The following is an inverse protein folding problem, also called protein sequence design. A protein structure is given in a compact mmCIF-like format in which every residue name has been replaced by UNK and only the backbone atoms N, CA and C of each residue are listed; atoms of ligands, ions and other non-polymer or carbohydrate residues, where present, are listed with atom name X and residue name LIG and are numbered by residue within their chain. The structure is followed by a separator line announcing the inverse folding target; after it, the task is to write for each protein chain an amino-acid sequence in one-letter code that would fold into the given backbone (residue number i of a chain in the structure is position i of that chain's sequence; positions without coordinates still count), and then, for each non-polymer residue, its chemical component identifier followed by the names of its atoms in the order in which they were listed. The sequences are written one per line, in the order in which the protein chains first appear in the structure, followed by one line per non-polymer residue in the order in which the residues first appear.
data_IF_305316048266
#
_entry.id   IF_305316048266
#
_cell.length_a   1.000
_cell.length_b   1.000
_cell.length_c   1.000
_cell.angle_alpha   90.00
_cell.angle_beta   90.00
_cell.angle_gamma   90.00
#
_symmetry.space_group_name_H-M   'P 1'
#
loop_
_entity.id
_entity.type
_entity.pdbx_description
1 polymer ?
#
# COMPACT_ATOMS: atom_id res chain seq x y z
N UNK A 1 53.99 0.19 -7.38
CA UNK A 1 52.74 0.00 -8.48
C UNK A 1 53.03 1.02 -9.91
N UNK A 2 53.95 1.90 -10.25
CA UNK A 2 54.31 2.90 -11.22
C UNK A 2 53.54 2.32 -12.55
N UNK A 3 53.54 1.05 -12.75
CA UNK A 3 52.94 0.45 -14.19
C UNK A 3 51.35 0.65 -14.18
N UNK A 4 51.12 0.39 -13.06
CA UNK A 4 49.36 0.24 -12.92
C UNK A 4 49.04 -1.30 -13.17
N UNK A 5 49.67 -2.00 -12.73
CA UNK A 5 49.63 -3.59 -12.88
C UNK A 5 48.69 -4.11 -11.70
N UNK A 6 48.22 -3.28 -10.70
CA UNK A 6 46.97 -3.59 -9.75
C UNK A 6 45.58 -3.25 -10.39
N UNK A 7 45.66 -1.71 -11.21
CA UNK A 7 44.48 -1.50 -11.74
C UNK A 7 44.32 -2.22 -12.73
N UNK A 8 44.90 -2.69 -13.70
CA UNK A 8 44.69 -3.69 -14.76
C UNK A 8 44.27 -4.88 -13.83
N UNK A 9 44.85 -5.79 -13.25
CA UNK A 9 44.63 -6.69 -12.28
C UNK A 9 43.03 -6.32 -12.39
N UNK A 10 42.64 -5.44 -11.44
CA UNK A 10 41.41 -5.49 -11.07
C UNK A 10 39.94 -5.16 -11.98
N UNK A 11 40.40 -4.18 -13.38
CA UNK A 11 39.48 -3.49 -13.96
C UNK A 11 39.21 -5.24 -15.01
N UNK A 12 40.42 -6.08 -15.01
CA UNK A 12 40.06 -6.52 -15.80
C UNK A 12 39.14 -8.16 -14.94
N UNK A 13 38.60 -7.77 -13.82
CA UNK A 13 37.67 -8.81 -13.34
C UNK A 13 38.72 -9.76 -12.26
N UNK A 14 39.74 -9.39 -11.67
CA UNK A 14 40.63 -10.74 -11.04
C UNK A 14 41.27 -11.40 -11.65
N UNK A 15 41.66 -11.78 -12.60
CA UNK A 15 41.89 -13.13 -13.48
C UNK A 15 42.45 -14.38 -12.87
N UNK A 16 42.68 -15.14 -12.33
CA UNK A 16 43.76 -15.74 -11.67
C UNK A 16 44.88 -16.35 -12.10
N UNK A 17 45.03 -16.16 -12.80
CA UNK A 17 46.00 -16.47 -13.82
C UNK A 17 46.85 -14.79 -13.75
N UNK A 18 46.25 -13.97 -13.67
CA UNK A 18 47.38 -12.72 -13.87
C UNK A 18 48.04 -12.57 -11.82
N UNK A 19 49.04 -13.74 -11.66
CA UNK A 19 49.63 -13.70 -10.88
C UNK A 19 50.80 -11.82 -10.43
N UNK A 20 50.90 -11.57 -11.03
CA UNK A 20 52.17 -10.04 -10.75
C UNK A 20 50.98 -9.19 -11.26
N UNK A 21 49.94 -9.04 -11.37
CA UNK A 21 48.97 -7.80 -11.09
C UNK A 21 48.38 -8.13 -9.60
N UNK A 22 47.97 -9.51 -9.50
CA UNK A 22 47.61 -9.37 -8.07
C UNK A 22 48.14 -9.36 -6.97
N UNK A 23 49.63 -9.33 -7.11
CA UNK A 23 50.51 -9.00 -6.14
C UNK A 23 51.01 -7.54 -5.93
N UNK A 24 50.87 -6.72 -7.02
CA UNK A 24 50.71 -5.33 -7.00
C UNK A 24 49.41 -4.80 -6.48
N UNK A 25 48.36 -5.48 -6.40
CA UNK A 25 47.17 -4.78 -5.69
C UNK A 25 47.05 -5.54 -4.37
N UNK A 26 48.02 -6.61 -3.85
CA UNK A 26 47.68 -6.52 -2.64
C UNK A 26 48.54 -6.02 -1.96
N UNK A 27 49.90 -5.43 -2.29
CA UNK A 27 50.83 -4.51 -1.98
C UNK A 27 50.17 -3.01 -1.74
N UNK A 28 49.61 -2.45 -2.78
CA UNK A 28 48.52 -0.94 -2.75
C UNK A 28 47.36 -1.45 -1.63
N UNK A 29 46.69 -2.42 -1.56
CA UNK A 29 45.70 -2.32 -0.67
C UNK A 29 46.66 -2.40 0.63
N UNK A 30 47.37 -3.01 1.11
CA UNK A 30 48.23 -2.88 2.79
C UNK A 30 48.51 -1.69 2.43
N UNK A 31 49.13 -1.09 1.57
CA UNK A 31 49.22 0.52 1.92
C UNK A 31 48.09 1.28 2.73
N UNK A 32 47.11 0.90 1.79
CA UNK A 32 45.66 1.55 1.86
C UNK A 32 45.36 1.50 3.04
N UNK A 33 45.61 0.21 3.48
CA UNK A 33 44.99 -0.33 4.97
C UNK A 33 45.61 0.67 5.89
N UNK A 34 47.03 1.07 6.15
CA UNK A 34 47.36 2.08 7.13
C UNK A 34 46.11 3.59 7.24
N UNK A 35 46.04 3.57 5.67
CA UNK A 35 45.19 5.01 6.01
C UNK A 35 43.51 4.86 6.76
N UNK A 36 42.89 4.09 6.26
CA UNK A 36 41.99 3.64 6.54
C UNK A 36 41.81 2.99 8.10
N UNK A 37 42.58 2.22 8.95
CA UNK A 37 42.76 2.02 9.98
C UNK A 37 43.14 3.26 10.68
N UNK A 38 43.67 4.24 9.98
CA UNK A 38 43.88 5.53 10.98
C UNK A 38 42.58 6.60 11.00
N UNK A 39 41.72 6.58 10.24
CA UNK A 39 40.56 6.80 9.60
C UNK A 39 39.63 5.88 10.56
N UNK A 40 39.91 4.83 10.89
CA UNK A 40 39.04 4.24 11.75
C UNK A 40 39.27 4.16 12.81
N UNK A 41 40.09 4.62 13.66
CA UNK A 41 40.66 5.14 14.89
C UNK A 41 40.00 6.55 15.46
N UNK A 42 40.41 7.39 14.36
CA UNK A 42 39.54 8.62 14.79
C UNK A 42 38.21 8.67 14.54
N UNK A 43 37.66 8.01 13.83
CA UNK A 43 36.39 7.94 13.78
C UNK A 43 35.70 7.29 15.26
N UNK A 44 36.63 5.91 15.95
CA UNK A 44 36.37 5.48 16.88
C UNK A 44 36.23 6.20 17.62
N UNK A 45 37.47 6.87 18.23
CA UNK A 45 37.84 7.94 19.21
C UNK A 45 36.68 9.23 19.23
N UNK A 46 36.25 9.62 17.66
CA UNK A 46 35.27 11.02 17.77
C UNK A 46 33.70 10.11 18.19
N UNK A 47 33.53 8.94 18.28
CA UNK A 47 32.21 8.09 18.60
C UNK A 47 32.40 8.01 20.80
N UNK A 48 33.64 7.82 21.09
CA UNK A 48 33.44 7.18 21.97
C UNK A 48 33.14 8.51 23.12
N UNK A 49 32.20 7.51 24.11
CA UNK A 49 31.43 8.26 25.11
C UNK A 49 32.16 9.25 25.87
N UNK A 50 31.94 10.44 26.25
CA UNK A 50 32.65 11.29 26.88
C UNK A 50 33.11 10.21 28.30
N UNK A 51 34.19 10.23 28.84
CA UNK A 51 34.63 9.40 30.43
C UNK A 51 33.90 10.03 30.92
N UNK A 52 32.85 9.43 32.16
CA UNK A 52 32.64 10.07 32.84
C UNK A 52 33.97 9.74 34.06
N UNK A 53 33.97 10.96 34.64
CA UNK A 53 35.52 11.05 35.37
C UNK A 53 34.99 10.13 36.48
N UNK A 54 35.79 8.81 36.73
CA UNK A 54 35.26 8.28 37.34
C UNK A 54 35.92 8.59 39.44
N UNK A 55 35.25 8.06 39.72
CA UNK A 55 35.58 8.81 41.37
C UNK A 55 36.79 8.05 41.49
N UNK A 56 37.61 8.68 41.92
CA UNK A 56 39.11 8.27 42.58
C UNK A 56 39.26 7.23 43.39
N UNK A 57 39.58 5.90 43.63
CA UNK A 57 39.54 4.97 44.93
C UNK A 57 40.51 5.33 45.95
N UNK A 58 41.14 6.26 45.65
CA UNK A 58 42.06 7.08 46.98
C UNK A 58 41.58 8.39 46.93
N UNK A 59 41.80 9.14 48.06
CA UNK A 59 41.83 10.72 48.56
C UNK A 59 43.24 11.03 48.00
N UNK A 60 42.86 12.30 46.68
CA UNK A 60 44.01 12.97 46.11
C UNK A 60 43.29 13.69 45.14
N UNK A 61 44.57 14.53 44.88
CA UNK A 61 44.00 15.32 43.79
C UNK A 61 43.71 14.82 42.57
N UNK A 62 43.06 15.08 42.01
CA UNK A 62 41.85 14.33 40.26
C UNK A 62 43.31 13.79 39.58
N UNK A 63 43.47 12.64 39.44
CA UNK A 63 44.58 11.55 38.48
C UNK A 63 43.81 12.12 36.74
N UNK A 64 44.44 13.23 36.24
CA UNK A 64 44.08 13.41 35.32
C UNK A 64 44.96 12.63 34.08
N UNK A 65 44.71 11.32 34.07
CA UNK A 65 45.34 10.63 33.38
C UNK A 65 44.27 10.40 32.12
N UNK A 66 44.33 11.89 31.52
CA UNK A 66 44.21 12.01 29.85
C UNK A 66 45.49 12.16 29.56
N UNK A 67 46.20 10.84 28.91
CA UNK A 67 47.48 10.84 28.25
C UNK A 67 47.45 11.95 26.93
N UNK A 68 48.51 12.98 27.37
CA UNK A 68 48.98 14.28 26.84
C UNK A 68 48.59 13.82 24.67
N UNK A 69 48.55 12.31 24.78
CA UNK A 69 48.82 12.68 22.93
C UNK A 69 47.59 11.78 22.54
N UNK A 70 46.13 12.06 24.10
CA UNK A 70 44.85 11.50 23.75
C UNK A 70 44.48 12.54 22.93
N UNK A 71 43.37 12.23 21.74
CA UNK A 71 43.17 13.79 20.91
C UNK A 71 41.87 13.78 21.83
N UNK A 72 41.28 14.76 21.75
CA UNK A 72 39.80 15.02 22.28
C UNK A 72 38.51 14.06 21.38
N UNK A 73 36.80 14.06 21.57
CA UNK A 73 35.88 13.71 20.35
C UNK A 73 36.18 14.56 19.39
N UNK A 74 36.26 15.83 20.24
CA UNK A 74 36.11 16.76 19.45
C UNK A 74 36.87 17.19 18.19
N UNK A 75 38.52 17.69 18.08
CA UNK A 75 39.51 17.19 17.58
C UNK A 75 39.52 16.01 16.75
N UNK A 76 39.54 14.59 17.09
CA UNK A 76 39.33 13.00 16.58
C UNK A 76 37.85 13.89 15.55
N UNK A 77 37.25 13.97 15.56
CA UNK A 77 36.06 14.43 14.47
C UNK A 77 36.61 15.45 13.34
N UNK A 78 37.47 16.58 14.27
CA UNK A 78 37.87 17.23 12.95
C UNK A 78 38.85 16.84 12.40
N UNK A 79 39.95 16.21 12.67
CA UNK A 79 41.18 15.34 12.05
C UNK A 79 40.14 14.40 11.45
N UNK A 80 39.27 13.59 11.68
CA UNK A 80 38.91 12.45 10.40
C UNK A 80 38.09 13.54 9.31
N UNK A 81 37.38 14.56 9.05
CA UNK A 81 36.74 15.26 8.29
C UNK A 81 37.83 15.64 7.46
N UNK A 82 39.15 16.19 8.12
CA UNK A 82 40.79 17.25 7.60
C UNK A 82 40.82 15.27 6.05
N UNK A 83 40.80 14.39 7.25
CA UNK A 83 42.04 13.12 6.86
C UNK A 83 40.84 12.98 5.40
N UNK A 84 38.99 12.59 5.50
CA UNK A 84 38.65 12.50 4.57
C UNK A 84 38.68 13.55 3.10
N UNK A 85 38.38 15.07 3.82
CA UNK A 85 38.89 15.60 2.64
C UNK A 85 40.23 15.52 1.88
N UNK A 86 41.11 14.83 2.24
CA UNK A 86 42.36 14.79 1.88
C UNK A 86 42.35 13.36 1.25
N UNK A 87 42.06 12.41 1.35
CA UNK A 87 41.57 11.25 0.71
C UNK A 87 40.89 11.27 -0.02
N UNK A 88 39.89 11.71 -0.35
CA UNK A 88 39.00 11.98 -1.51
C UNK A 88 39.26 13.07 -3.46
N UNK A 89 40.78 13.77 -2.35
CA UNK A 89 41.39 14.41 -3.36
C UNK A 89 41.98 13.46 -4.24
N UNK A 90 42.92 11.98 -3.67
CA UNK A 90 43.45 11.56 -4.55
C UNK A 90 43.31 11.07 -5.91
N UNK A 91 43.54 11.05 -6.85
CA UNK A 91 43.66 10.63 -8.22
C UNK A 91 44.08 9.29 -8.43
N UNK A 92 43.88 8.83 -7.39
CA UNK A 92 44.04 6.98 -7.59
C UNK A 92 42.41 6.77 -7.20
N UNK A 93 42.70 5.87 -8.45
CA UNK A 93 41.80 4.84 -8.47
C UNK A 93 40.94 3.90 -7.59
N UNK A 94 42.17 3.17 -7.46
CA UNK A 94 42.16 2.08 -6.44
C UNK A 94 42.51 2.33 -5.09
N UNK A 95 42.55 3.39 -4.73
CA UNK A 95 42.65 3.92 -3.42
C UNK A 95 41.07 4.76 -3.51
N UNK A 96 40.76 5.13 -4.07
CA UNK A 96 39.32 5.45 -4.22
C UNK A 96 38.47 4.40 -3.44
N UNK A 97 38.42 3.17 -4.45
CA UNK A 97 37.55 1.99 -4.06
C UNK A 97 37.93 1.71 -2.87
N UNK A 98 39.19 1.33 -2.49
CA UNK A 98 39.38 0.28 -1.08
C UNK A 98 38.50 1.47 0.34
N UNK A 99 38.58 3.26 -0.12
CA UNK A 99 38.37 4.38 0.81
C UNK A 99 36.84 4.05 0.95
N UNK A 100 36.10 3.89 -0.58
CA UNK A 100 34.85 3.33 -0.59
C UNK A 100 34.21 2.50 0.18
N UNK A 101 34.76 1.23 -0.17
CA UNK A 101 34.72 -0.11 0.52
C UNK A 101 34.80 -0.07 2.13
N UNK A 102 35.98 0.95 2.38
CA UNK A 102 36.07 1.33 4.30
C UNK A 102 34.46 2.17 4.59
N UNK A 103 34.37 3.15 3.95
CA UNK A 103 33.03 3.69 4.43
C UNK A 103 31.96 3.30 4.45
N UNK A 104 31.88 2.00 3.38
CA UNK A 104 30.32 1.29 3.76
C UNK A 104 30.45 0.19 4.94
N UNK A 105 31.56 -0.04 5.26
CA UNK A 105 31.93 -0.90 6.45
C UNK A 105 31.95 -0.15 7.64
N UNK A 106 32.45 1.21 7.75
CA UNK A 106 32.54 2.21 8.93
C UNK A 106 30.79 2.71 9.04
N UNK A 107 30.00 2.17 8.09
CA UNK A 107 28.28 2.57 7.88
C UNK A 107 28.56 4.04 8.12
N UNK A 108 29.52 4.33 6.72
CA UNK A 108 29.26 6.28 6.81
C UNK A 108 29.12 6.61 5.64
N UNK A 109 28.04 5.64 4.84
CA UNK A 109 26.95 5.66 3.43
C UNK A 109 27.13 7.26 3.21
N UNK A 110 26.34 8.14 4.16
CA UNK A 110 25.99 9.54 3.95
C UNK A 110 27.19 9.88 3.82
N UNK A 111 28.40 9.83 4.06
CA UNK A 111 29.68 10.74 3.94
C UNK A 111 29.99 9.87 2.02
N UNK A 112 29.49 8.62 1.80
CA UNK A 112 30.22 8.12 0.78
C UNK A 112 29.74 8.64 -0.34
N UNK A 113 27.75 8.80 0.09
CA UNK A 113 26.90 9.80 -0.78
C UNK A 113 27.43 11.35 -0.96
N UNK A 114 28.42 11.82 -0.27
CA UNK A 114 28.93 13.07 -0.39
C UNK A 114 30.03 13.05 -1.51
N UNK A 115 30.43 12.76 -1.95
CA UNK A 115 31.61 12.00 -2.82
C UNK A 115 31.42 12.36 -3.73
N UNK A 116 32.23 13.56 -4.52
CA UNK A 116 31.98 13.81 -6.13
C UNK A 116 32.87 13.32 -6.90
N UNK A 117 32.61 11.92 -7.18
CA UNK A 117 34.14 11.18 -8.07
C UNK A 117 33.57 10.30 -8.91
N UNK A 118 34.00 10.57 -9.90
CA UNK A 118 33.69 9.36 -11.65
C UNK A 118 33.94 7.78 -11.13
N UNK A 119 34.61 7.49 -10.21
CA UNK A 119 34.96 6.66 -9.54
C UNK A 119 33.87 5.55 -8.81
N UNK A 120 32.99 6.16 -8.22
CA UNK A 120 32.17 5.52 -7.37
C UNK A 120 31.04 5.01 -7.70
N UNK A 121 30.33 5.25 -9.63
CA UNK A 121 29.45 4.61 -9.70
C UNK A 121 29.60 3.36 -10.23
N UNK A 122 31.01 3.62 -11.34
CA UNK A 122 31.70 2.33 -11.39
C UNK A 122 31.29 0.96 -10.36
N UNK A 123 32.25 1.62 -9.50
CA UNK A 123 32.38 0.42 -8.28
C UNK A 123 30.97 0.44 -7.32
N UNK A 124 30.14 1.32 -7.29
CA UNK A 124 29.05 0.58 -6.56
C UNK A 124 27.91 -0.40 -7.89
N UNK A 125 28.13 0.00 -9.08
CA UNK A 125 27.39 -0.79 -10.32
C UNK A 125 28.31 -2.23 -10.12
N UNK A 126 29.66 -2.57 -9.65
CA UNK A 126 30.19 -3.68 -10.25
C UNK A 126 29.85 -4.10 -8.65
N UNK A 127 30.21 -3.31 -7.61
CA UNK A 127 29.93 -4.39 -6.10
C UNK A 127 27.78 -4.85 -6.15
N UNK A 128 27.28 -4.40 -6.92
CA UNK A 128 26.04 -4.81 -6.90
C UNK A 128 25.57 -6.12 -7.95
N UNK A 129 27.06 -6.82 -9.03
CA UNK A 129 26.99 -7.85 -9.50
C UNK A 129 27.75 -9.07 -8.64
N UNK A 130 28.76 -7.89 -8.25
CA UNK A 130 29.73 -9.44 -7.50
C UNK A 130 29.72 -9.63 -6.16
N UNK A 131 28.87 -8.79 -5.43
CA UNK A 131 28.77 -9.20 -3.98
C UNK A 131 28.03 -9.47 -3.88
N UNK A 132 27.89 -10.41 -1.85
CA UNK A 132 26.39 -11.38 -1.34
C UNK A 132 25.57 -9.97 -1.31
N UNK A 133 25.88 -8.89 -1.13
CA UNK A 133 25.25 -7.94 0.00
C UNK A 133 25.05 -6.63 -1.36
N UNK A 134 24.11 -7.85 -2.45
CA UNK A 134 23.32 -6.81 -3.38
C UNK A 134 22.97 -5.57 -3.26
N UNK A 135 21.78 -5.95 -2.20
CA UNK A 135 20.67 -5.19 -1.81
C UNK A 135 21.38 -4.21 -1.18
N UNK A 136 22.17 -4.12 -0.39
CA UNK A 136 23.12 -2.80 -0.23
C UNK A 136 23.64 -2.16 -1.09
N UNK A 137 24.43 -2.19 -1.73
CA UNK A 137 25.01 -1.92 -3.36
C UNK A 137 24.25 -0.93 -3.79
N UNK A 138 22.82 -1.90 -4.75
CA UNK A 138 21.76 -1.51 -5.17
C UNK A 138 20.74 -0.14 -4.17
N UNK A 139 20.97 -0.39 -2.97
CA UNK A 139 20.48 0.67 -1.98
C UNK A 139 21.22 2.40 -2.27
N UNK A 140 22.58 1.80 -2.00
CA UNK A 140 23.79 2.83 -2.61
C UNK A 140 23.34 3.71 -3.81
N UNK A 141 23.53 2.81 -4.76
CA UNK A 141 23.30 3.18 -6.24
C UNK A 141 22.44 4.30 -6.53
N UNK A 142 21.34 3.90 -6.15
CA UNK A 142 20.42 4.61 -6.42
C UNK A 142 19.98 5.86 -5.36
N UNK A 143 20.42 6.46 -4.68
CA UNK A 143 20.58 7.57 -3.83
C UNK A 143 21.54 7.93 -4.42
N UNK A 144 22.40 7.34 -4.75
CA UNK A 144 23.45 8.22 -5.38
C UNK A 144 23.16 9.09 -6.38
N UNK A 145 22.33 8.54 -7.75
CA UNK A 145 21.42 8.29 -8.55
C UNK A 145 20.63 9.75 -8.48
N UNK A 146 19.97 9.60 -7.35
CA UNK A 146 19.05 10.60 -7.24
C UNK A 146 20.10 12.17 -6.70
N UNK A 147 20.55 12.05 -5.86
CA UNK A 147 21.33 13.07 -5.36
C UNK A 147 22.29 14.13 -6.39
N UNK A 148 22.64 13.17 -7.81
CA UNK A 148 23.75 13.79 -8.78
C UNK A 148 22.17 13.93 -9.36
N UNK A 149 21.02 13.86 -9.25
CA UNK A 149 19.89 14.52 -9.95
C UNK A 149 19.43 13.40 -11.45
N UNK A 150 19.85 12.33 -11.33
CA UNK A 150 19.90 11.35 -12.24
C UNK A 150 18.53 10.40 -12.02
N UNK A 151 17.77 10.91 -12.20
CA UNK A 151 16.59 10.60 -12.00
C UNK A 151 15.62 8.88 -12.46
N UNK A 152 15.89 8.85 -14.08
CA UNK A 152 16.03 8.11 -14.64
C UNK A 152 16.32 6.60 -14.10
N UNK A 153 18.02 6.85 -14.38
CA UNK A 153 18.75 5.79 -13.47
C UNK A 153 18.65 5.01 -12.06
N UNK A 154 17.69 6.55 -11.11
CA UNK A 154 17.35 6.06 -10.02
C UNK A 154 16.15 4.94 -9.87
N UNK A 155 15.20 5.34 -10.69
CA UNK A 155 14.01 4.74 -11.24
C UNK A 155 14.57 3.07 -11.20
N UNK A 156 15.16 3.41 -11.96
CA UNK A 156 15.55 1.93 -12.61
C UNK A 156 16.13 1.00 -11.98
N UNK A 157 17.07 1.43 -11.01
CA UNK A 157 17.63 0.60 -10.34
C UNK A 157 16.63 0.21 -9.18
N UNK A 158 15.95 1.39 -8.76
CA UNK A 158 14.65 0.80 -7.93
C UNK A 158 13.78 -0.03 -8.04
N UNK A 159 13.12 0.05 -9.25
CA UNK A 159 12.41 -1.05 -10.26
C UNK A 159 13.32 -2.17 -10.04
N UNK A 160 14.72 -2.57 -10.41
CA UNK A 160 15.12 -3.91 -10.50
C UNK A 160 15.44 -4.17 -8.95
N UNK A 161 15.49 -3.21 -7.77
CA UNK A 161 15.10 -4.06 -6.83
C UNK A 161 13.72 -4.21 -6.06
N UNK A 162 12.55 -3.54 -6.44
CA UNK A 162 11.69 -4.08 -6.88
C UNK A 162 11.33 -5.87 -7.22
N UNK A 163 12.01 -5.74 -7.91
CA UNK A 163 11.38 -7.40 -9.45
C UNK A 163 12.04 -8.15 -8.80
N UNK A 164 13.70 -8.12 -7.79
CA UNK A 164 15.10 -8.98 -7.40
C UNK A 164 14.20 -9.86 -6.48
N UNK A 165 14.07 -11.42 -7.10
CA UNK A 165 13.66 -12.23 -6.59
C UNK A 165 14.74 -12.38 -4.96
N UNK A 166 14.57 -12.33 -4.09
CA UNK A 166 15.38 -12.11 -2.78
C UNK A 166 14.37 -12.12 -1.15
N UNK A 167 15.13 -13.25 -0.15
CA UNK A 167 14.56 -13.18 1.31
C UNK A 167 14.49 -11.66 2.06
N UNK A 168 15.87 -11.08 1.71
CA UNK A 168 15.98 -10.03 2.21
C UNK A 168 15.36 -8.60 2.10
N UNK A 169 14.24 -8.38 1.09
CA UNK A 169 13.60 -7.52 0.87
C UNK A 169 12.07 -8.30 1.55
N UNK A 170 11.50 -7.56 1.83
CA UNK A 170 10.33 -7.62 2.14
C UNK A 170 9.05 -7.06 1.25
N UNK A 171 7.65 -7.59 1.52
CA UNK A 171 6.80 -6.97 0.35
C UNK A 171 6.59 -5.51 0.66
N UNK A 172 6.52 -4.73 2.26
CA UNK A 172 6.31 -3.52 2.13
C UNK A 172 7.89 -2.73 1.55
N UNK A 173 9.01 -3.54 1.83
CA UNK A 173 10.44 -2.50 1.17
C UNK A 173 9.86 -2.51 -0.13
N UNK A 174 9.52 -3.65 -0.93
CA UNK A 174 9.37 -3.39 -2.38
C UNK A 174 8.25 -2.38 -2.92
N UNK A 175 6.82 -2.24 -1.99
CA UNK A 175 6.30 -1.22 -1.99
C UNK A 175 7.08 -0.21 -2.06
N UNK A 176 7.84 0.20 -1.15
CA UNK A 176 8.37 1.53 -1.24
C UNK A 176 9.63 1.67 -2.18
N UNK A 177 10.09 0.74 -2.42
CA UNK A 177 10.75 1.01 -3.70
C UNK A 177 10.07 1.12 -5.20
N UNK A 178 8.70 0.64 -4.91
CA UNK A 178 8.36 1.15 -6.45
C UNK A 178 7.94 2.60 -6.68
N UNK A 179 7.39 2.86 -4.96
CA UNK A 179 7.01 4.06 -4.97
C UNK A 179 7.65 5.37 -5.59
N UNK A 180 8.74 4.87 -4.80
CA UNK A 180 9.98 5.82 -4.64
C UNK A 180 10.16 5.53 -6.20
N UNK A 181 10.22 4.58 -7.03
CA UNK A 181 10.41 4.73 -8.75
C UNK A 181 9.87 5.66 -9.51
N UNK A 182 8.45 5.41 -8.86
CA UNK A 182 7.53 6.45 -9.29
C UNK A 182 7.51 7.77 -9.16
N UNK A 183 7.68 8.43 -8.22
CA UNK A 183 8.75 9.73 -7.76
C UNK A 183 9.38 9.88 -8.51
N UNK A 184 10.77 9.18 -8.74
CA UNK A 184 11.86 9.96 -9.33
C UNK A 184 11.78 9.54 -10.68
N UNK A 185 10.95 8.49 -11.40
CA UNK A 185 10.23 8.66 -13.02
C UNK A 185 9.76 9.90 -13.08
N UNK A 186 8.45 10.28 -12.24
CA UNK A 186 7.77 11.64 -12.67
C UNK A 186 8.53 12.65 -12.71
N UNK A 187 9.92 12.97 -11.34
CA UNK A 187 10.94 14.10 -11.62
C UNK A 187 11.70 13.61 -13.19
N UNK A 188 11.99 12.51 -13.53
CA UNK A 188 12.74 12.52 -15.05
C UNK A 188 12.00 13.11 -16.38
N UNK A 189 10.41 12.43 -15.98
CA UNK A 189 9.85 13.54 -16.93
C UNK A 189 9.63 14.84 -17.23
N UNK A 190 9.20 15.53 -16.04
CA UNK A 190 9.10 16.60 -15.84
C UNK A 190 10.50 17.62 -16.05
N UNK A 191 11.59 17.09 -16.09
CA UNK A 191 12.82 17.63 -16.50
C UNK A 191 12.98 17.38 -18.34
N UNK A 192 12.61 16.34 -18.63
CA UNK A 192 12.76 16.10 -20.25
C UNK A 192 11.79 14.82 -20.31
N UNK A 193 10.64 15.53 -21.21
CA UNK A 193 9.62 14.12 -20.96
C UNK A 193 9.58 13.61 -22.80
N UNK A 194 10.51 12.19 -22.01
CA UNK A 194 10.96 11.53 -23.35
C UNK A 194 9.80 10.30 -23.29
N UNK A 195 9.32 9.68 -23.79
CA UNK A 195 8.72 8.85 -24.81
C UNK A 195 8.49 7.76 -23.63
N UNK A 196 10.04 7.26 -24.24
CA UNK A 196 9.91 6.07 -22.70
C UNK A 196 9.63 6.11 -21.57
N UNK A 197 10.21 7.20 -21.42
CA UNK A 197 10.11 7.27 -19.60
C UNK A 197 9.01 7.40 -19.56
N UNK A 198 7.50 7.77 -20.39
CA UNK A 198 6.33 7.92 -19.66
C UNK A 198 5.91 6.54 -19.73
N UNK A 199 6.31 5.38 -20.79
CA UNK A 199 6.29 4.21 -20.65
C UNK A 199 6.12 3.56 -19.59
N UNK A 200 7.54 3.54 -19.41
CA UNK A 200 8.31 3.18 -18.28
C UNK A 200 7.41 3.41 -16.75
N UNK A 201 7.02 4.96 -16.77
CA UNK A 201 6.43 5.28 -15.89
C UNK A 201 4.86 4.66 -15.67
N UNK A 202 4.59 4.45 -16.53
CA UNK A 202 3.23 3.49 -16.43
C UNK A 202 3.08 2.25 -15.96
N UNK A 203 4.20 1.54 -16.66
CA UNK A 203 4.64 0.01 -16.14
C UNK A 203 4.98 -0.19 -14.67
N UNK A 204 5.31 1.09 -14.02
CA UNK A 204 5.66 0.99 -12.68
C UNK A 204 4.23 1.21 -12.05
N UNK A 205 3.41 2.37 -12.05
CA UNK A 205 1.91 2.40 -11.68
C UNK A 205 1.18 1.22 -12.12
N UNK A 206 0.98 0.43 -12.62
CA UNK A 206 0.73 -0.92 -12.89
C UNK A 206 0.66 -1.96 -11.97
N UNK A 207 2.29 -1.95 -12.25
CA UNK A 207 3.05 -2.60 -10.98
C UNK A 207 2.76 -2.36 -9.50
N UNK A 208 2.57 -0.63 -8.88
CA UNK A 208 1.63 -0.57 -7.54
C UNK A 208 0.89 -1.39 -7.81
N UNK A 209 0.23 -1.23 -8.35
CA UNK A 209 -1.55 -1.88 -7.99
C UNK A 209 -1.02 -3.13 -7.75
N UNK A 210 -0.59 -4.16 -8.47
CA UNK A 210 -0.75 -5.73 -8.26
C UNK A 210 0.11 -5.81 -7.46
N UNK A 211 1.14 -5.21 -6.45
CA UNK A 211 1.92 -4.79 -5.61
C UNK A 211 1.02 -4.61 -4.83
N UNK A 212 0.49 -4.04 -4.12
CA UNK A 212 -0.52 -3.58 -3.30
C UNK A 212 -1.80 -4.80 -3.07
N UNK A 213 -1.85 -5.54 -4.17
CA UNK A 213 -3.04 -6.51 -4.19
C UNK A 213 -1.93 -7.99 -3.17
N UNK A 214 -0.77 -7.98 -3.53
CA UNK A 214 0.00 -8.85 -3.03
C UNK A 214 0.04 -8.55 -1.73
N UNK A 215 0.39 -7.71 -0.87
CA UNK A 215 0.04 -7.43 0.00
C UNK A 215 -1.01 -7.36 0.92
N UNK A 216 -2.47 -6.68 0.05
CA UNK A 216 -3.53 -7.22 0.94
C UNK A 216 -3.53 -8.57 1.00
N UNK A 217 -3.50 -9.53 0.40
CA UNK A 217 -3.36 -10.91 0.63
C UNK A 217 -2.50 -11.29 1.71
N UNK A 218 -1.69 -10.95 1.76
CA UNK A 218 -0.59 -11.21 2.60
C UNK A 218 -1.00 -10.90 4.34
N UNK A 219 -1.86 -9.46 4.34
CA UNK A 219 -2.16 -8.99 5.35
C UNK A 219 -3.57 -10.60 5.76
N UNK A 220 -4.04 -10.27 5.06
CA UNK A 220 -5.68 -11.41 5.19
C UNK A 220 -5.31 -12.62 5.42
N UNK A 221 -3.97 -13.43 4.94
CA UNK A 221 -3.56 -14.61 5.73
C UNK A 221 -2.74 -14.50 6.67
N UNK A 222 -2.00 -13.86 7.26
CA UNK A 222 -1.34 -13.06 8.79
C UNK A 222 -2.86 -13.02 9.58
N UNK A 223 -4.00 -12.49 9.08
CA UNK A 223 -5.25 -12.69 9.59
C UNK A 223 -5.96 -13.73 10.34
N UNK A 224 -6.18 -14.42 9.01
CA UNK A 224 -6.56 -15.51 9.37
C UNK A 224 -6.52 -16.87 9.69
N UNK A 225 -5.08 -17.10 9.86
CA UNK A 225 -4.43 -19.04 9.76
C UNK A 225 -2.80 -18.43 10.10
N UNK A 226 -2.44 -17.13 10.75
CA UNK A 226 -0.86 -17.72 11.50
C UNK A 226 -0.27 -18.53 11.36
N UNK A 227 -0.94 -19.77 12.21
CA UNK A 227 -0.45 -20.67 12.81
C UNK A 227 -0.18 -21.57 11.61
N UNK A 228 -0.64 -22.10 10.61
CA UNK A 228 -0.62 -22.94 9.70
C UNK A 228 0.61 -23.12 9.34
N UNK A 229 1.57 -23.97 8.61
CA UNK A 229 2.58 -24.27 7.76
C UNK A 229 2.44 -23.90 6.45
N UNK A 230 1.26 -24.43 6.02
CA UNK A 230 0.97 -23.41 4.93
C UNK A 230 1.18 -22.42 4.47
N UNK A 231 0.26 -21.18 5.34
CA UNK A 231 0.29 -20.33 5.07
C UNK A 231 1.65 -19.52 5.47
N UNK A 232 2.49 -19.74 5.97
CA UNK A 232 3.84 -19.30 6.68
C UNK A 232 4.73 -19.80 5.12
N UNK A 233 4.62 -20.60 4.58
CA UNK A 233 5.21 -20.59 3.20
C UNK A 233 4.61 -19.81 2.29
N UNK A 234 3.34 -19.91 2.03
CA UNK A 234 2.71 -18.86 1.00
C UNK A 234 3.35 -17.53 1.68
N UNK A 235 3.36 -16.74 2.89
CA UNK A 235 3.57 -15.48 3.04
C UNK A 235 5.47 -15.58 2.54
N UNK A 236 6.02 -16.42 2.76
CA UNK A 236 7.24 -16.43 2.61
C UNK A 236 7.56 -16.02 0.91
N UNK A 237 6.69 -16.86 -0.15
CA UNK A 237 6.54 -17.06 -1.28
C UNK A 237 6.46 -15.29 -2.09
N UNK A 238 5.41 -15.07 -0.88
CA UNK A 238 4.75 -13.37 -1.40
C UNK A 238 5.90 -12.70 -0.86
N UNK A 239 6.64 -12.76 -0.18
CA UNK A 239 7.82 -11.65 0.47
C UNK A 239 8.89 -11.79 -0.84
N UNK A 240 8.97 -13.09 -1.21
CA UNK A 240 10.68 -13.49 -1.80
C UNK A 240 10.70 -12.63 -2.94
N UNK A 241 9.21 -12.48 -4.06
CA UNK A 241 9.13 -11.45 -5.28
C UNK A 241 8.04 -10.86 -5.75
N UNK A 242 7.71 -9.82 -6.95
CA UNK A 242 6.49 -9.55 -7.13
C UNK A 242 5.96 -10.70 -7.86
N UNK A 243 4.39 -11.14 -7.81
CA UNK A 243 3.75 -11.97 -8.38
C UNK A 243 3.05 -11.15 -9.99
N UNK A 244 2.78 -12.16 -10.81
CA UNK A 244 1.70 -12.04 -12.02
C UNK A 244 0.02 -11.93 -10.96
N UNK A 245 -0.43 -11.29 -11.18
CA UNK A 245 -2.02 -10.98 -10.98
C UNK A 245 -2.83 -12.70 -11.09
N UNK A 246 -2.55 -13.25 -11.96
CA UNK A 246 -2.90 -14.83 -12.41
C UNK A 246 -2.43 -15.58 -10.98
N UNK A 247 -1.57 -15.61 -10.88
CA UNK A 247 -0.87 -16.52 -9.55
C UNK A 247 -1.57 -16.16 -8.70
N UNK A 248 -1.33 -14.54 -8.43
CA UNK A 248 -2.27 -14.37 -7.09
C UNK A 248 -3.49 -14.71 -7.00
N UNK A 249 -4.38 -14.58 -7.74
CA UNK A 249 -5.48 -15.49 -7.88
C UNK A 249 -5.21 -16.78 -7.68
N UNK A 250 -5.04 -17.68 -8.38
CA UNK A 250 -4.80 -19.05 -8.58
C UNK A 250 -4.30 -19.61 -7.61
N UNK A 251 -3.09 -19.27 -7.03
CA UNK A 251 -2.28 -19.94 -5.63
C UNK A 251 -2.58 -19.72 -4.44
N UNK A 252 -2.79 -18.12 -4.43
CA UNK A 252 -3.75 -17.81 -3.11
C UNK A 252 -4.64 -16.97 -2.86
N UNK A 253 -5.43 -16.06 -3.81
CA UNK A 253 -6.67 -15.93 -2.85
C UNK A 253 -8.05 -16.57 -3.14
N UNK A 254 -7.94 -17.97 -4.25
CA UNK A 254 -8.77 -18.98 -4.02
C UNK A 254 -8.64 -20.35 -3.32
N UNK A 255 -7.01 -20.66 -2.97
CA UNK A 255 -6.98 -21.94 -2.44
C UNK A 255 -7.51 -21.22 -0.80
N UNK A 256 -7.09 -19.93 -0.14
CA UNK A 256 -7.58 -19.57 0.79
C UNK A 256 -8.55 -18.59 1.37
N UNK A 257 -9.45 -18.89 0.02
CA UNK A 257 -10.88 -18.09 -0.07
C UNK A 257 -10.98 -16.79 0.43
N UNK A 258 -10.10 -15.50 -0.22
CA UNK A 258 -10.15 -14.72 0.24
C UNK A 258 -10.85 -13.70 -0.83
N UNK A 259 -12.17 -13.89 -0.58
CA UNK A 259 -13.31 -13.19 -1.63
C UNK A 259 -12.74 -11.60 -2.06
N UNK A 260 -12.30 -11.06 -0.99
CA UNK A 260 -12.33 -9.38 -0.91
C UNK A 260 -10.94 -9.17 -1.85
N UNK A 261 -9.59 -10.36 -1.87
CA UNK A 261 -8.35 -9.94 -2.50
C UNK A 261 -8.98 -10.73 -4.16
N UNK A 262 -9.83 -11.71 -4.44
CA UNK A 262 -10.36 -11.84 -5.27
C UNK A 262 -11.16 -10.87 -5.87
N UNK A 263 -11.75 -10.51 -5.89
CA UNK A 263 -12.22 -9.27 -6.44
C UNK A 263 -11.24 -7.75 -6.52
N UNK A 264 -10.64 -7.67 -5.51
CA UNK A 264 -9.29 -6.29 -5.88
C UNK A 264 -8.62 -6.84 -7.10
N UNK A 265 -8.20 -8.35 -7.42
CA UNK A 265 -8.19 -9.15 -8.68
C UNK A 265 -8.36 -8.41 -9.77
N UNK A 266 -9.92 -9.01 -9.88
CA UNK A 266 -10.72 -9.27 -10.86
C UNK A 266 -11.13 -7.78 -11.49
N UNK A 267 -10.93 -6.68 -10.52
CA UNK A 267 -11.10 -5.46 -10.74
C UNK A 267 -9.61 -4.77 -11.46
N UNK A 268 -8.54 -5.04 -11.07
CA UNK A 268 -6.98 -4.65 -11.42
C UNK A 268 -6.84 -5.35 -12.52
N UNK A 269 -7.30 -6.60 -13.09
CA UNK A 269 -7.61 -7.60 -14.35
C UNK A 269 -8.15 -6.86 -15.45
N UNK A 270 -9.24 -5.87 -14.59
CA UNK A 270 -10.35 -5.96 -15.96
C UNK A 270 -11.59 -6.89 -16.21
N UNK A 271 -10.94 -8.20 -15.93
CA UNK A 271 -12.20 -8.99 -15.82
C UNK A 271 -13.39 -9.20 -15.23
N UNK A 272 -14.69 -8.82 -15.54
CA UNK A 272 -15.92 -9.06 -15.43
C UNK A 272 -17.13 -10.48 -15.88
N UNK A 273 -16.96 -11.02 -14.56
CA UNK A 273 -18.19 -12.11 -15.07
C UNK A 273 -19.06 -11.40 -13.77
N UNK A 274 -20.47 -10.90 -14.45
CA UNK A 274 -21.56 -10.68 -13.31
C UNK A 274 -21.57 -11.59 -12.12
N UNK A 275 -21.96 -12.75 -12.19
CA UNK A 275 -21.91 -14.22 -11.76
C UNK A 275 -20.98 -14.13 -10.64
N UNK A 276 -20.06 -14.28 -11.17
CA UNK A 276 -18.43 -14.36 -10.32
C UNK A 276 -18.09 -13.14 -8.61
N UNK A 277 -18.70 -12.05 -9.54
CA UNK A 277 -18.65 -10.67 -9.09
C UNK A 277 -20.36 -10.92 -7.61
N UNK A 278 -20.79 -11.50 -8.20
CA UNK A 278 -22.38 -11.64 -7.42
C UNK A 278 -22.27 -12.51 -6.04
N UNK A 279 -21.08 -13.45 -6.65
CA UNK A 279 -20.88 -14.46 -5.26
C UNK A 279 -19.31 -13.98 -4.63
N UNK A 280 -18.79 -13.09 -4.90
CA UNK A 280 -17.55 -12.94 -4.19
C UNK A 280 -18.34 -11.60 -3.19
N UNK A 281 -19.32 -10.92 -3.71
CA UNK A 281 -20.06 -10.03 -2.59
C UNK A 281 -21.06 -10.59 -2.13
N UNK A 282 -21.30 -11.97 -1.95
CA UNK A 282 -22.42 -13.12 -1.18
C UNK A 282 -21.12 -13.26 -0.20
N UNK A 283 -20.27 -13.96 -0.76
CA UNK A 283 -19.27 -14.92 0.60
C UNK A 283 -18.70 -13.44 1.16
N UNK A 284 -18.28 -12.25 0.81
CA UNK A 284 -17.98 -11.07 2.02
C UNK A 284 -18.75 -10.56 2.75
N UNK A 285 -20.17 -10.63 2.28
CA UNK A 285 -21.08 -10.12 3.40
C UNK A 285 -21.55 -11.50 4.21
N UNK A 286 -21.46 -12.76 3.56
CA UNK A 286 -21.62 -14.55 4.57
C UNK A 286 -20.86 -14.06 5.85
N UNK A 287 -19.48 -13.87 5.37
CA UNK A 287 -18.02 -13.88 5.95
C UNK A 287 -18.26 -12.90 7.22
N UNK A 288 -17.87 -11.58 6.61
CA UNK A 288 -18.35 -10.75 7.90
C UNK A 288 -19.78 -10.56 8.86
N UNK A 289 -20.90 -11.67 8.36
CA UNK A 289 -22.01 -11.77 9.33
C UNK A 289 -21.63 -12.76 10.16
N UNK A 290 -20.38 -14.27 9.83
CA UNK A 290 -20.44 -15.33 10.55
C UNK A 290 -18.98 -14.79 11.44
N UNK A 291 -18.25 -13.66 11.03
CA UNK A 291 -17.02 -13.18 11.87
C UNK A 291 -17.79 -11.95 13.00
N UNK A 292 -19.26 -11.75 13.27
CA UNK A 292 -19.58 -10.90 13.93
C UNK A 292 -20.71 -11.47 14.51
N UNK A 293 -20.48 -12.78 14.73
CA UNK A 293 -21.55 -13.84 15.54
C UNK A 293 -21.45 -13.34 16.94
N UNK A 294 -20.62 -13.17 17.64
CA UNK A 294 -20.43 -12.88 19.18
C UNK A 294 -20.82 -11.66 19.19
N UNK A 295 -21.41 -10.66 18.42
CA UNK A 295 -21.44 -9.52 18.67
C UNK A 295 -22.84 -9.01 19.10
N UNK A 296 -23.13 -7.86 19.63
CA UNK A 296 -24.76 -7.68 19.55
C UNK A 296 -24.88 -6.89 18.23
N UNK A 297 -26.39 -7.15 17.96
CA UNK A 297 -27.35 -6.80 17.05
C UNK A 297 -26.88 -5.23 16.24
N UNK A 298 -26.70 -4.50 16.90
CA UNK A 298 -26.65 -3.16 16.84
C UNK A 298 -25.07 -2.81 15.96
N UNK A 299 -24.27 -3.45 17.40
CA UNK A 299 -22.39 -3.98 16.85
C UNK A 299 -22.56 -4.54 15.32
N UNK A 300 -23.03 -5.73 15.28
CA UNK A 300 -23.16 -6.15 14.06
C UNK A 300 -23.36 -5.61 12.77
N UNK A 301 -24.45 -4.99 12.48
CA UNK A 301 -25.22 -4.06 11.84
C UNK A 301 -23.78 -2.97 11.38
N UNK A 302 -23.33 -1.65 12.36
CA UNK A 302 -22.07 -0.76 12.37
C UNK A 302 -20.92 -1.67 11.83
N UNK A 303 -20.89 -3.10 12.28
CA UNK A 303 -19.33 -3.72 11.56
C UNK A 303 -20.13 -4.00 10.15
N UNK A 304 -20.95 -4.68 9.51
CA UNK A 304 -21.15 -4.92 8.35
C UNK A 304 -21.54 -3.66 7.41
N UNK A 305 -21.78 -2.76 7.99
CA UNK A 305 -21.50 -1.05 7.10
C UNK A 305 -20.49 -0.54 6.79
N UNK A 306 -19.69 -0.67 8.21
CA UNK A 306 -18.34 -0.08 7.63
C UNK A 306 -17.67 -0.95 6.67
N UNK A 307 -17.95 -2.36 6.39
CA UNK A 307 -17.53 -3.25 5.67
C UNK A 307 -17.86 -3.05 4.28
N UNK A 308 -18.77 -3.02 4.18
CA UNK A 308 -19.62 -2.51 3.13
C UNK A 308 -19.66 -0.72 2.39
N UNK A 309 -19.48 0.26 3.34
CA UNK A 309 -19.07 1.36 2.70
C UNK A 309 -17.72 1.39 2.49
N UNK A 310 -16.20 0.76 3.00
CA UNK A 310 -15.30 0.71 2.61
C UNK A 310 -14.73 0.26 1.39
N UNK A 311 -15.70 -1.20 1.14
CA UNK A 311 -15.32 -1.49 0.01
C UNK A 311 -15.94 -0.96 -1.35
N UNK A 312 -17.49 -0.39 -0.98
CA UNK A 312 -18.46 0.33 -1.65
C UNK A 312 -17.63 1.53 -2.05
N UNK A 313 -16.84 2.54 -1.26
CA UNK A 313 -16.24 3.55 -2.21
C UNK A 313 -15.30 3.49 -2.69
N UNK A 314 -14.51 2.07 -3.14
CA UNK A 314 -13.82 1.58 -4.43
C UNK A 314 -14.58 1.20 -4.89
N UNK A 315 -15.39 0.24 -4.99
CA UNK A 315 -16.26 -0.11 -6.07
C UNK A 315 -17.28 0.54 -6.81
N UNK A 316 -17.71 1.40 -6.13
CA UNK A 316 -19.58 2.27 -6.84
C UNK A 316 -18.99 3.02 -7.83
N UNK A 317 -17.93 3.42 -8.60
CA UNK A 317 -17.63 3.77 -9.49
C UNK A 317 -17.36 3.22 -11.06
N UNK A 318 -17.25 1.97 -10.28
CA UNK A 318 -17.22 1.00 -11.77
C UNK A 318 -18.46 -0.05 -11.51
N UNK A 319 -19.50 0.01 -12.03
CA UNK A 319 -20.89 -0.90 -12.05
C UNK A 319 -20.42 -2.01 -11.78
N UNK A 320 -19.60 -2.60 -12.83
CA UNK A 320 -19.26 -3.89 -13.28
C UNK A 320 -18.87 -4.76 -12.33
N UNK A 321 -18.31 -3.80 -11.23
CA UNK A 321 -17.41 -4.55 -9.85
C UNK A 321 -18.41 -4.41 -8.84
N UNK A 322 -19.68 -3.71 -8.52
CA UNK A 322 -20.66 -3.18 -7.83
C UNK A 322 -22.03 -3.08 -8.13
N UNK A 323 -22.88 -4.92 -7.86
CA UNK A 323 -24.09 -5.02 -8.41
C UNK A 323 -24.81 -4.26 -7.49
N UNK A 324 -25.11 -3.13 -7.57
CA UNK A 324 -26.17 -2.42 -6.57
C UNK A 324 -27.61 -3.08 -6.52
N UNK A 325 -28.19 -3.70 -7.77
CA UNK A 325 -29.57 -4.15 -7.85
C UNK A 325 -29.65 -5.25 -6.96
N UNK A 326 -28.64 -6.25 -7.01
CA UNK A 326 -28.01 -7.10 -6.37
C UNK A 326 -27.49 -7.09 -4.46
N UNK A 327 -26.82 -6.21 -4.69
CA UNK A 327 -26.51 -5.98 -3.19
C UNK A 327 -27.31 -5.66 -2.40
N UNK A 328 -28.31 -4.47 -2.96
CA UNK A 328 -29.46 -3.94 -2.08
C UNK A 328 -30.99 -5.28 -1.72
N UNK A 329 -30.62 -6.15 -3.02
CA UNK A 329 -31.79 -6.97 -2.29
C UNK A 329 -31.25 -7.96 -1.97
N UNK A 330 -30.36 -8.65 -1.57
CA UNK A 330 -29.33 -9.21 -0.60
C UNK A 330 -29.35 -9.34 0.61
N UNK A 331 -28.76 -7.76 1.04
CA UNK A 331 -28.75 -6.71 2.28
C UNK A 331 -30.28 -6.47 2.66
N UNK A 332 -31.45 -6.38 2.26
CA UNK A 332 -32.64 -6.40 2.28
C UNK A 332 -33.16 -7.90 2.65
N UNK A 333 -32.85 -9.59 2.41
CA UNK A 333 -33.00 -10.12 2.74
C UNK A 333 -32.16 -10.42 3.82
N UNK A 334 -30.77 -9.92 4.25
CA UNK A 334 -30.71 -9.87 5.35
C UNK A 334 -31.29 -9.27 6.94
N UNK A 335 -31.30 -8.32 6.41
CA UNK A 335 -32.02 -7.27 7.39
C UNK A 335 -33.42 -7.81 7.60
N UNK A 336 -34.38 -8.14 6.93
CA UNK A 336 -35.36 -8.92 7.26
C UNK A 336 -35.14 -10.53 8.53
N UNK A 337 -34.18 -11.49 8.00
CA UNK A 337 -33.82 -12.61 8.58
C UNK A 337 -32.78 -12.06 9.54
N UNK A 338 -32.54 -11.19 10.30
CA UNK A 338 -31.53 -10.36 11.51
C UNK A 338 -32.72 -10.12 11.98
N UNK A 339 -33.91 -9.40 11.57
CA UNK A 339 -34.91 -8.30 12.13
C UNK A 339 -33.63 -7.32 12.39
N UNK A 340 -32.94 -6.41 11.60
CA UNK A 340 -32.18 -5.22 11.62
C UNK A 340 -33.31 -4.22 11.42
N UNK A 341 -33.30 -2.72 11.22
CA UNK A 341 -33.31 -1.36 11.41
C UNK A 341 -33.79 -1.81 9.96
N UNK A 342 -34.64 -0.80 9.46
CA UNK A 342 -35.49 -0.94 8.36
C UNK A 342 -34.03 0.45 7.14
N UNK A 343 -34.39 0.71 7.58
CA UNK A 343 -32.82 2.37 7.25
C UNK A 343 -31.70 1.62 6.91
N UNK A 344 -31.34 0.43 7.75
CA UNK A 344 -29.54 0.14 7.38
C UNK A 344 -29.12 0.29 6.04
N UNK A 345 -30.15 -0.63 5.32
CA UNK A 345 -29.25 -0.38 3.85
C UNK A 345 -29.52 0.97 2.98
N UNK A 346 -30.27 1.45 3.13
CA UNK A 346 -30.55 2.95 2.56
C UNK A 346 -29.26 3.77 3.08
N UNK A 347 -29.01 3.56 4.46
CA UNK A 347 -28.49 4.72 5.22
C UNK A 347 -26.85 4.10 4.33
N UNK A 348 -26.07 2.87 4.30
CA UNK A 348 -25.18 2.41 4.26
C UNK A 348 -24.99 2.87 2.59
N UNK A 349 -25.87 2.58 1.99
CA UNK A 349 -25.91 2.94 0.59
C UNK A 349 -25.99 4.42 0.41
N UNK A 350 -26.45 5.31 1.14
CA UNK A 350 -25.84 6.92 1.08
C UNK A 350 -24.84 7.30 1.37
N UNK A 351 -24.04 6.64 2.34
CA UNK A 351 -22.30 6.49 3.24
C UNK A 351 -21.70 6.09 1.74
N UNK A 352 -21.89 5.13 1.06
CA UNK A 352 -20.90 4.99 -0.28
C UNK A 352 -20.89 5.82 -0.96
N UNK A 353 -21.90 6.87 -1.43
CA UNK A 353 -22.20 7.55 -2.14
C UNK A 353 -23.05 6.86 -3.47
N UNK A 354 -24.11 6.15 -3.38
CA UNK A 354 -24.84 5.73 -4.45
C UNK A 354 -26.04 6.96 -4.20
N UNK A 355 -26.50 7.49 -5.74
CA UNK A 355 -27.76 8.77 -5.64
C UNK A 355 -28.71 8.11 -5.39
N UNK A 356 -29.81 9.11 -4.98
CA UNK A 356 -30.92 8.65 -4.18
C UNK A 356 -31.84 8.30 -5.39
N UNK A 357 -31.23 8.95 -6.36
CA UNK A 357 -32.53 8.92 -7.93
C UNK A 357 -32.28 7.21 -8.17
N UNK A 358 -31.06 6.94 -8.09
CA UNK A 358 -30.84 5.45 -8.31
C UNK A 358 -31.20 4.38 -7.23
N UNK A 359 -30.86 4.47 -5.91
CA UNK A 359 -31.56 3.93 -5.04
C UNK A 359 -33.12 3.90 -5.48
N UNK A 360 -33.77 4.80 -5.47
CA UNK A 360 -35.24 4.67 -5.72
C UNK A 360 -35.52 3.56 -6.71
N UNK A 361 -34.66 3.87 -7.89
CA UNK A 361 -35.16 3.17 -9.20
C UNK A 361 -34.55 1.27 -8.30
N UNK A 362 -34.01 0.95 -8.15
CA UNK A 362 -33.41 -0.12 -7.60
C UNK A 362 -34.85 -0.58 -6.62
N UNK A 363 -35.35 0.08 -5.58
CA UNK A 363 -36.55 -0.39 -4.60
C UNK A 363 -37.34 -0.44 -5.85
N UNK A 364 -37.98 0.05 -6.53
CA UNK A 364 -39.06 0.39 -6.92
C UNK A 364 -38.93 -0.61 -7.92
N UNK A 365 -38.10 -1.21 -9.05
CA UNK A 365 -37.80 -2.93 -9.85
C UNK A 365 -37.76 -3.56 -8.91
N UNK A 366 -37.15 -3.95 -7.35
CA UNK A 366 -37.37 -4.96 -6.04
C UNK A 366 -38.90 -5.13 -6.18
N UNK A 367 -39.91 -3.97 -5.94
CA UNK A 367 -41.27 -3.68 -5.58
C UNK A 367 -42.28 -4.35 -6.53
N UNK A 368 -41.47 -3.98 -7.90
CA UNK A 368 -42.09 -4.26 -8.95
C UNK A 368 -42.25 -6.09 -9.29
N UNK A 369 -41.05 -6.43 -8.87
CA UNK A 369 -40.96 -7.83 -8.84
C UNK A 369 -41.23 -8.88 -8.73
N UNK A 370 -42.14 -8.54 -6.92
CA UNK A 370 -42.95 -9.04 -6.62
C UNK A 370 -42.36 -10.74 -5.96
N UNK A 371 -41.51 -10.28 -5.46
CA UNK A 371 -40.71 -11.64 -5.11
C UNK A 371 -41.44 -12.65 -3.76
N UNK A 372 -41.64 -13.58 -3.91
CA UNK A 372 -42.53 -14.44 -2.86
C UNK A 372 -41.62 -14.48 -1.84
N UNK A 373 -40.71 -14.36 -1.63
CA UNK A 373 -39.70 -14.24 -0.34
C UNK A 373 -40.13 -13.63 0.71
N UNK A 374 -39.82 -11.98 0.22
CA UNK A 374 -40.99 -11.40 1.51
C UNK A 374 -42.17 -11.64 1.80
N UNK A 375 -43.21 -12.79 1.38
CA UNK A 375 -43.99 -13.15 1.71
C UNK A 375 -44.03 -14.59 3.09
N UNK A 376 -42.80 -15.20 2.33
CA UNK A 376 -42.57 -16.41 3.19
C UNK A 376 -42.00 -15.76 4.28
N UNK A 377 -41.11 -14.85 4.34
CA UNK A 377 -40.45 -14.13 5.64
C UNK A 377 -41.62 -13.49 6.67
N UNK A 378 -42.94 -13.97 5.96
CA UNK A 378 -43.96 -12.92 6.80
C UNK A 378 -43.59 -11.65 6.96
N UNK A 379 -43.27 -10.81 5.92
CA UNK A 379 -42.83 -9.47 5.85
C UNK A 379 -43.17 -8.72 4.36
N UNK A 380 -44.41 -8.99 3.99
CA UNK A 380 -44.54 -8.81 2.49
C UNK A 380 -44.53 -7.17 2.63
N UNK A 381 -44.63 -6.01 3.65
CA UNK A 381 -44.46 -4.78 3.61
C UNK A 381 -43.31 -3.97 3.71
N UNK A 382 -42.22 -5.00 3.83
CA UNK A 382 -40.62 -4.95 4.00
C UNK A 382 -40.45 -3.77 3.07
N UNK A 383 -39.94 -3.77 1.85
CA UNK A 383 -39.69 -2.91 0.67
C UNK A 383 -40.37 -1.76 0.59
N UNK A 384 -42.07 -1.70 1.44
CA UNK A 384 -42.87 -0.35 0.93
C UNK A 384 -41.91 0.37 2.74
N UNK A 385 -41.83 -0.42 3.59
CA UNK A 385 -41.70 0.53 4.84
C UNK A 385 -39.61 1.34 4.13
N UNK A 386 -38.66 0.23 3.71
CA UNK A 386 -37.79 0.56 3.41
C UNK A 386 -37.69 1.79 1.96
N UNK A 387 -38.91 1.81 1.28
CA UNK A 387 -38.77 3.31 0.34
C UNK A 387 -39.82 4.28 1.25
N UNK A 388 -40.39 3.99 2.14
CA UNK A 388 -40.85 4.95 3.06
C UNK A 388 -39.92 5.34 3.95
N UNK A 389 -38.73 4.94 4.51
CA UNK A 389 -37.44 5.53 4.59
C UNK A 389 -36.42 6.16 3.93
N UNK A 390 -36.37 5.56 2.60
CA UNK A 390 -35.67 6.51 1.58
C UNK A 390 -36.33 7.88 1.52
N UNK A 391 -37.41 7.62 1.30
CA UNK A 391 -38.11 8.84 0.98
C UNK A 391 -38.18 10.04 1.93
N UNK A 392 -38.42 9.65 3.21
CA UNK A 392 -38.55 10.27 4.26
C UNK A 392 -37.21 10.79 4.52
N UNK A 393 -36.30 10.56 4.12
CA UNK A 393 -34.36 10.73 4.22
C UNK A 393 -34.63 12.09 3.11
N UNK A 394 -34.93 11.83 2.16
CA UNK A 394 -35.02 13.13 1.49
C UNK A 394 -35.92 14.50 1.30
N UNK A 395 -37.08 13.83 2.09
CA UNK A 395 -37.91 14.96 2.68
C UNK A 395 -37.53 16.07 3.65
N UNK A 396 -36.80 15.40 4.59
CA UNK A 396 -35.95 15.97 5.51
C UNK A 396 -34.70 16.74 5.24
N UNK A 397 -34.05 15.86 4.31
CA UNK A 397 -32.93 16.67 3.62
C UNK A 397 -32.92 16.96 2.00
N UNK A 398 -33.78 18.03 1.49
CA UNK A 398 -33.57 18.11 0.38
C UNK A 398 -32.03 17.64 -0.50
N UNK A 399 -31.32 18.70 -0.04
CA UNK A 399 -30.21 18.69 -0.84
C UNK A 399 -29.30 17.34 -0.61
N UNK A 400 -29.39 16.19 -0.38
CA UNK A 400 -28.90 14.97 -0.60
C UNK A 400 -29.27 14.82 -2.20
N UNK A 401 -30.02 15.56 -3.09
CA UNK A 401 -30.21 15.57 -4.32
C UNK A 401 -29.24 17.21 -5.02
N UNK A 402 -29.25 17.12 -6.00
CA UNK A 402 -28.49 18.16 -6.71
C UNK A 402 -29.33 18.72 -6.95
N UNK A 403 -29.38 20.30 -7.08
CA UNK A 403 -30.45 21.11 -7.05
C UNK A 403 -30.77 21.34 -8.30
N UNK A 404 -30.25 20.85 -9.41
CA UNK A 404 -31.09 21.10 -10.80
C UNK A 404 -31.87 19.75 -11.10
N UNK A 405 -31.52 18.67 -10.37
CA UNK A 405 -32.70 17.19 -10.35
C UNK A 405 -33.44 17.62 -9.55
N UNK A 406 -33.86 18.09 -8.54
CA UNK A 406 -34.70 17.73 -7.41
C UNK A 406 -36.05 18.30 -7.96
N UNK A 407 -36.40 18.67 -8.74
CA UNK A 407 -37.54 18.91 -9.21
C UNK A 407 -38.26 17.86 -10.12
N UNK A 408 -37.56 17.52 -11.05
CA UNK A 408 -37.19 16.07 -11.80
C UNK A 408 -37.94 15.06 -11.03
N UNK A 409 -36.76 14.40 -9.48
CA UNK A 409 -36.74 13.66 -8.55
C UNK A 409 -37.94 13.66 -7.82
N UNK A 410 -38.44 14.80 -7.75
CA UNK A 410 -39.61 15.17 -6.75
C UNK A 410 -40.78 14.92 -7.27
N UNK A 411 -41.07 14.81 -8.24
CA UNK A 411 -42.13 14.22 -9.58
C UNK A 411 -42.17 12.88 -9.73
N UNK A 412 -40.84 12.43 -9.49
CA UNK A 412 -40.82 10.92 -9.94
C UNK A 412 -41.16 10.28 -8.38
N UNK A 413 -41.01 10.88 -7.29
CA UNK A 413 -41.38 10.17 -6.00
C UNK A 413 -42.69 10.77 -5.51
N UNK A 414 -43.60 11.61 -6.51
CA UNK A 414 -44.71 11.79 -5.92
C UNK A 414 -45.73 10.83 -7.10
N UNK A 415 -44.84 10.56 -8.24
CA UNK A 415 -45.50 9.45 -9.13
C UNK A 415 -45.37 8.29 -8.42
N UNK A 416 -44.40 7.91 -8.16
CA UNK A 416 -43.94 6.40 -7.13
C UNK A 416 -44.85 6.07 -5.75
N UNK A 417 -45.11 7.04 -5.02
CA UNK A 417 -45.63 7.39 -4.14
C UNK A 417 -47.16 7.05 -4.17
N UNK A 418 -48.09 8.05 -5.20
CA UNK A 418 -49.27 7.90 -5.61
C UNK A 418 -49.64 6.21 -6.56
N UNK A 419 -48.22 5.05 -6.74
CA UNK A 419 -48.43 3.89 -7.23
C UNK A 419 -48.50 2.82 -6.18
N UNK A 420 -47.46 3.48 -5.51
CA UNK A 420 -47.40 2.43 -3.97
C UNK A 420 -49.00 2.77 -3.41
N UNK A 421 -49.49 3.76 -3.13
CA UNK A 421 -50.54 3.92 -2.36
C UNK A 421 -52.03 3.22 -3.10
N UNK A 422 -52.12 3.28 -4.44
CA UNK A 422 -52.80 1.96 -5.33
C UNK A 422 -52.50 1.01 -4.99
N UNK A 423 -51.50 0.32 -5.23
CA UNK A 423 -51.56 -1.23 -4.86
C UNK A 423 -51.92 -1.40 -2.98
N UNK A 424 -51.54 -0.72 -2.14
CA UNK A 424 -51.95 -0.68 -1.34
C UNK A 424 -53.17 -0.59 -0.20
N UNK A 425 -53.97 -0.26 -1.42
CA UNK A 425 -55.48 -0.43 -1.32
C UNK A 425 -55.92 -1.44 -1.18
N UNK A 426 -55.43 -1.80 -2.71
CA UNK A 426 -55.38 -3.32 -3.03
C UNK A 426 -56.09 -4.68 -2.12
N UNK A 427 -54.37 -4.52 -0.95
CA UNK A 427 -54.00 -5.07 0.37
C UNK A 427 -55.29 -5.01 0.94
N UNK A 428 -55.45 -6.56 1.47
CA UNK A 428 -56.48 -6.95 2.69
C UNK A 428 -55.97 -5.92 4.17
N UNK A 429 -56.99 -5.10 4.61
CA UNK A 429 -56.93 -3.47 5.35
C UNK A 429 -56.43 -4.76 6.49
N UNK A 430 -55.42 -4.51 6.95
CA UNK A 430 -54.64 -4.91 8.18
C UNK A 430 -54.32 -3.42 8.92
N UNK A 431 -53.79 -3.73 10.43
CA UNK A 431 -53.23 -2.86 11.03
C UNK A 431 -52.40 -1.95 10.07
N UNK A 432 -51.46 -2.79 10.40
CA UNK A 432 -50.07 -2.90 9.57
C UNK A 432 -49.82 -1.91 8.06
N UNK A 433 -50.82 -2.55 7.28
CA UNK A 433 -51.21 -1.95 5.80
C UNK A 433 -51.55 -0.50 5.75
N UNK A 434 -52.73 -0.14 7.24
CA UNK A 434 -53.32 1.03 7.45
C UNK A 434 -52.16 2.31 7.89
N UNK A 435 -51.42 1.37 8.82
CA UNK A 435 -49.83 2.31 9.37
C UNK A 435 -49.41 3.06 8.20
N UNK A 436 -49.21 2.20 7.26
CA UNK A 436 -47.96 2.06 6.41
C UNK A 436 -48.60 3.24 4.93
N UNK A 437 -50.45 2.61 4.76
CA UNK A 437 -50.69 3.73 4.15
C UNK A 437 -51.01 5.29 4.58
N UNK A 438 -51.30 5.51 5.95
CA UNK A 438 -51.10 6.73 6.50
C UNK A 438 -49.82 7.69 6.62
N UNK A 439 -48.51 6.78 6.14
CA UNK A 439 -47.46 7.36 6.85
C UNK A 439 -47.32 7.83 5.03
N UNK A 440 -47.64 6.97 4.20
CA UNK A 440 -47.02 7.56 2.48
C UNK A 440 -48.17 8.34 1.88
N UNK A 441 -49.31 8.38 3.00
CA UNK A 441 -49.99 9.87 2.54
C UNK A 441 -49.78 11.34 3.40
N UNK A 442 -49.08 11.26 4.62
CA UNK A 442 -48.28 12.21 5.33
C UNK A 442 -46.79 12.24 4.50
N UNK A 443 -46.20 11.52 3.53
CA UNK A 443 -45.24 11.82 2.81
C UNK A 443 -45.31 12.46 1.39
N UNK A 444 -46.47 11.90 0.90
CA UNK A 444 -46.74 12.45 -0.21
C UNK A 444 -47.14 14.12 0.03
N UNK A 445 -48.12 14.41 1.17
CA UNK A 445 -48.18 15.87 1.88
C UNK A 445 -46.92 16.74 1.52
N UNK A 446 -45.62 15.89 2.42
CA UNK A 446 -44.60 16.60 2.60
C UNK A 446 -43.90 16.77 1.05
N UNK A 447 -44.24 15.92 0.26
CA UNK A 447 -42.83 15.75 -1.17
C UNK A 447 -44.12 17.16 -1.70
N UNK A 448 -45.58 16.98 -2.05
CA UNK A 448 -46.31 17.65 -2.56
C UNK A 448 -45.55 19.85 -1.53
N UNK A 449 -45.27 19.72 -0.62
CA UNK A 449 -44.64 21.15 -0.31
C UNK A 449 -43.40 21.38 -0.47
N UNK A 450 -42.33 20.40 -1.15
CA UNK A 450 -41.44 20.42 -1.66
C UNK A 450 -41.45 20.72 -3.16
N UNK A 451 -42.33 20.80 -3.67
CA UNK A 451 -42.09 20.49 -5.28
C UNK A 451 -42.76 22.02 -5.52
#
# INVERSE_FOLDING_TARGET
DPQGLGLHYYKNHEPEEDVTGWQAFQERLNCYKCITDTLQELVNQSKAAPQSPSVPKKPGPPVLSSDPNMLSNEEAGHHFEQMLKLAQRSMDELFSIALYGWLIQADLSDKLLQVNSPFLEPYLARMAKIDQNKVCYMDLLWRFFEKNRSFSNAARVLAKLADMHSTEISLQQRLEYIARAILSAKSSTAISPIAADGEFLHELEEKMEVARIQFQIQEALHHQCSHHSSVQDAISQLDSELMEISKLYGEFADPFKLSECKLAIIHCAGHSDPILVQTLWQEIIEKALSDSLAMSAPDRMQALSLKMVTLGKIYAGTPRYFPLDFLVQYLEQQVCSLNWDVGYVTYTMQEIGVPLPRLLEVYDQLFKARDPYWSKMKKPLHLLECIHVLLSGYVQDPNKVATFERRRFTNICLDAVSRYLVELQSISPTLAVQTITGSFKSLQAKLERLH
#
